data_IF_209275141491
#
_entry.id   IF_209275141491
#
_cell.length_a   1.000
_cell.length_b   1.000
_cell.length_c   1.000
_cell.angle_alpha   90.00
_cell.angle_beta   90.00
_cell.angle_gamma   90.00
#
_symmetry.space_group_name_H-M   'P 1'
#
loop_
_entity.id
_entity.type
_entity.pdbx_description
1 polymer ?
#
# COMPACT_ATOMS: atom_id res chain seq x y z
N UNK A 1 3.15 7.57 8.29
CA UNK A 1 2.92 6.55 7.97
C UNK A 1 3.53 6.59 6.28
N UNK A 2 3.34 7.74 6.01
CA UNK A 2 3.73 8.31 4.01
C UNK A 2 5.05 7.74 4.10
N UNK A 3 6.42 7.65 4.78
CA UNK A 3 7.21 6.85 4.25
C UNK A 3 7.14 5.33 4.74
N UNK A 4 6.57 4.79 5.15
CA UNK A 4 6.28 3.84 4.94
C UNK A 4 5.77 3.33 3.79
N UNK A 5 4.78 3.55 2.57
CA UNK A 5 4.16 3.59 1.73
C UNK A 5 5.40 4.03 0.63
N UNK A 6 6.55 3.97 0.92
CA UNK A 6 8.12 4.30 -0.26
C UNK A 6 8.86 3.31 0.39
N UNK A 7 8.49 2.30 1.26
CA UNK A 7 9.28 1.21 1.64
C UNK A 7 10.15 1.79 3.14
N UNK A 8 10.60 0.62 3.88
CA UNK A 8 11.34 0.89 5.62
C UNK A 8 12.82 1.36 4.96
N UNK A 9 13.11 1.76 3.76
CA UNK A 9 14.52 2.02 3.62
C UNK A 9 14.35 3.88 3.80
N UNK A 10 13.36 4.25 3.88
CA UNK A 10 12.91 5.40 3.74
C UNK A 10 12.56 5.54 5.38
N UNK A 11 11.72 4.95 6.14
CA UNK A 11 11.61 5.27 7.34
C UNK A 11 12.71 6.21 8.44
N UNK A 12 12.47 6.82 9.19
CA UNK A 12 13.83 7.21 10.12
C UNK A 12 14.81 6.45 10.05
N UNK A 13 15.89 6.71 10.55
CA UNK A 13 16.97 5.44 11.01
C UNK A 13 16.99 5.59 12.29
N UNK A 14 16.18 6.79 12.82
CA UNK A 14 15.81 6.89 14.50
C UNK A 14 14.77 5.45 14.94
N UNK A 15 14.38 4.81 14.36
CA UNK A 15 12.83 4.06 14.79
C UNK A 15 13.90 2.46 14.35
N UNK A 16 13.49 1.43 15.60
CA UNK A 16 14.50 0.52 15.65
C UNK A 16 13.28 -0.64 14.38
N UNK A 17 13.40 -1.67 14.53
CA UNK A 17 13.46 -2.69 13.24
C UNK A 17 12.13 -3.14 13.49
N UNK A 18 11.20 -3.19 14.46
CA UNK A 18 9.93 -3.37 15.02
C UNK A 18 9.40 -2.06 14.95
N UNK A 19 9.78 -1.16 15.04
CA UNK A 19 8.78 0.14 15.57
C UNK A 19 8.42 0.52 14.00
N UNK A 20 9.70 -0.11 12.79
CA UNK A 20 9.12 -0.21 11.36
C UNK A 20 7.95 -0.70 10.75
N UNK A 21 8.26 -2.36 11.30
CA UNK A 21 7.48 -3.44 10.81
C UNK A 21 6.08 -3.29 11.48
N UNK A 22 5.86 -2.57 12.61
CA UNK A 22 4.53 -2.10 13.33
C UNK A 22 3.86 -1.18 12.11
N UNK A 23 4.64 0.33 11.77
CA UNK A 23 4.09 0.70 11.03
C UNK A 23 3.98 0.50 10.04
N UNK A 24 4.22 -0.30 9.40
CA UNK A 24 4.35 -1.12 8.26
C UNK A 24 3.07 -1.48 7.93
N UNK A 25 2.64 -2.74 9.51
CA UNK A 25 1.44 -3.30 9.46
C UNK A 25 0.35 -2.37 9.92
N UNK A 26 0.64 -0.91 10.61
CA UNK A 26 -0.64 -0.29 10.96
C UNK A 26 -0.80 0.09 9.61
N UNK A 27 -0.09 0.72 8.60
CA UNK A 27 -0.42 1.54 7.78
C UNK A 27 -1.08 -0.04 6.59
N UNK A 28 -0.94 -0.77 6.50
CA UNK A 28 -1.32 -2.24 5.79
C UNK A 28 -3.01 -2.20 6.02
N UNK A 29 -3.06 -2.15 7.52
CA UNK A 29 -4.41 -2.45 8.09
C UNK A 29 -5.44 -1.35 7.27
N UNK A 30 -4.63 0.08 8.11
CA UNK A 30 -5.48 1.55 7.70
C UNK A 30 -6.06 1.14 6.22
N UNK A 31 -4.80 0.55 5.18
CA UNK A 31 -5.44 0.77 3.68
C UNK A 31 -6.23 0.01 3.65
N UNK A 32 -6.15 -1.35 4.01
CA UNK A 32 -7.28 -2.55 3.94
C UNK A 32 -8.77 -1.89 4.33
N UNK A 33 -8.80 -1.74 5.57
CA UNK A 33 -10.10 -0.82 5.85
C UNK A 33 -10.67 0.23 5.03
N UNK A 34 -10.16 1.05 4.55
CA UNK A 34 -10.88 1.86 2.78
C UNK A 34 -10.62 1.33 1.81
N UNK A 35 -10.86 -0.27 1.52
CA UNK A 35 -11.04 -0.52 0.32
C UNK A 35 -11.88 -1.94 0.37
N UNK A 36 -12.83 -1.97 -0.95
CA UNK A 36 -13.69 -2.42 -1.24
C UNK A 36 -13.59 -3.58 -1.46
N UNK A 37 -13.97 -4.68 -1.35
CA UNK A 37 -14.17 -6.14 -1.58
C UNK A 37 -13.22 -6.56 -2.23
N UNK A 38 -13.80 -5.80 -3.73
CA UNK A 38 -12.64 -6.50 -5.19
C UNK A 38 -11.12 -5.78 -5.18
N UNK A 39 -11.54 -4.98 -4.64
CA UNK A 39 -9.80 -4.55 -4.52
C UNK A 39 -9.18 -5.01 -3.43
N UNK A 40 -9.92 -5.63 -1.95
CA UNK A 40 -9.39 -6.30 -1.16
C UNK A 40 -8.78 -7.81 -1.67
N UNK A 41 -9.70 -8.41 -3.27
CA UNK A 41 -9.03 -9.69 -3.43
C UNK A 41 -7.91 -9.45 -4.26
N UNK A 42 -7.47 -8.33 -4.88
CA UNK A 42 -6.24 -8.06 -5.35
C UNK A 42 -5.37 -8.03 -4.78
N UNK A 43 -5.41 -7.00 -3.61
CA UNK A 43 -4.19 -6.82 -3.12
C UNK A 43 -3.81 -7.98 -1.88
N UNK A 44 -4.52 -8.89 -1.17
CA UNK A 44 -4.95 -9.93 -0.34
C UNK A 44 -3.31 -10.63 -0.16
N UNK A 45 -2.24 -10.73 -1.20
CA UNK A 45 -1.13 -11.41 -1.21
C UNK A 45 -0.14 -10.49 -0.75
N UNK A 46 0.19 -9.18 -0.63
CA UNK A 46 0.93 -8.07 -0.32
C UNK A 46 0.95 -7.83 1.36
N UNK A 47 2.12 -8.33 1.35
CA UNK A 47 2.58 -8.20 2.94
C UNK A 47 3.79 -7.05 3.16
N UNK A 48 3.90 -6.31 2.40
CA UNK A 48 4.47 -4.94 2.69
C UNK A 48 3.19 -3.50 2.30
N UNK A 49 3.62 -2.26 2.66
CA UNK A 49 2.62 -1.53 2.68
C UNK A 49 2.81 -0.85 1.21
N UNK A 50 4.08 -0.75 0.67
CA UNK A 50 4.83 -0.39 -0.59
C UNK A 50 4.39 -1.07 -1.43
N UNK A 51 4.57 -2.73 -1.28
CA UNK A 51 4.18 -3.49 -2.56
C UNK A 51 2.50 -3.21 -2.39
N UNK A 52 1.78 -3.40 -1.32
CA UNK A 52 0.60 -2.99 -1.77
C UNK A 52 0.12 -1.65 -2.27
N UNK A 53 0.94 -0.25 -2.22
CA UNK A 53 0.96 0.90 -2.41
C UNK A 53 0.99 1.01 -4.03
N UNK A 54 2.01 0.47 -4.51
CA UNK A 54 2.07 0.20 -5.81
C UNK A 54 1.22 -0.79 -6.72
N UNK A 55 0.46 -1.38 -6.24
CA UNK A 55 -0.38 -2.46 -6.81
C UNK A 55 -1.70 -1.77 -7.07
N UNK A 56 -2.29 -1.29 -5.87
CA UNK A 56 -2.86 -0.23 -5.71
C UNK A 56 -3.06 0.97 -6.83
N UNK A 57 -1.63 1.62 -6.81
CA UNK A 57 -1.36 2.84 -8.09
C UNK A 57 -1.89 2.31 -9.33
N UNK A 58 -1.19 0.97 -9.56
CA UNK A 58 -1.46 0.17 -10.62
C UNK A 58 -2.87 -0.06 -11.35
N UNK A 59 -3.73 -0.75 -10.40
CA UNK A 59 -5.04 -1.04 -10.83
C UNK A 59 -5.95 0.04 -10.53
N UNK A 60 -5.46 1.25 -10.04
CA UNK A 60 -6.49 2.67 -10.70
C UNK A 60 -6.04 3.38 -11.84
N UNK A 61 -4.35 3.47 -11.94
CA UNK A 61 -3.60 3.96 -13.15
C UNK A 61 -4.28 3.20 -14.76
N UNK A 62 -4.06 1.86 -14.73
CA UNK A 62 -4.68 0.91 -15.77
C UNK A 62 -6.11 1.09 -15.98
N UNK A 63 -7.10 1.21 -14.88
CA UNK A 63 -8.75 2.06 -15.51
C UNK A 63 -8.68 3.41 -15.69
N UNK A 64 -7.84 4.35 -15.26
CA UNK A 64 -8.03 5.72 -15.78
C UNK A 64 -7.62 5.96 -17.02
N UNK A 65 -6.84 4.88 -17.77
CA UNK A 65 -6.45 4.72 -19.36
C UNK A 65 -7.82 4.08 -20.17
N UNK A 66 -8.50 3.16 -19.64
CA UNK A 66 -9.68 2.27 -20.07
C UNK A 66 -11.06 2.92 -20.14
N UNK A 67 -10.97 4.44 -19.45
CA UNK A 67 -12.29 5.09 -19.43
C UNK A 67 -12.04 6.49 -20.16
N UNK A 68 -10.96 6.10 -21.06
CA UNK A 68 -11.39 7.70 -21.55
C UNK A 68 -11.66 6.75 -23.27
N UNK A 69 -12.04 5.50 -23.57
CA UNK A 69 -12.27 5.34 -24.72
C UNK A 69 -14.03 5.10 -25.33
N UNK A 70 -14.74 6.26 -24.79
CA UNK A 70 -15.85 6.16 -25.40
C UNK A 70 -16.11 7.44 -26.03
#
# INVERSE_FOLDING_TARGET
CVEALKGEAQMPASLSAAEKSEMNNKAISAIILCLGDKVLREVAKETNVAALWVKLDSLYMTKSVAHKQF
#
